data_IF_423997956226
#
_entry.id   IF_423997956226
#
_cell.length_a   1.000
_cell.length_b   1.000
_cell.length_c   1.000
_cell.angle_alpha   90.00
_cell.angle_beta   90.00
_cell.angle_gamma   90.00
#
_symmetry.space_group_name_H-M   'P 1'
#
loop_
_entity.id
_entity.type
_entity.pdbx_description
1 polymer ?
#
# COMPACT_ATOMS: atom_id res chain seq x y z
N UNK A 1 8.78 -8.56 19.01
CA UNK A 1 7.85 -8.10 18.58
C UNK A 1 7.63 -7.80 17.32
N UNK A 2 7.00 -8.07 16.57
CA UNK A 2 6.69 -7.99 15.02
C UNK A 2 6.03 -6.76 14.95
N UNK A 3 6.58 -5.80 13.60
CA UNK A 3 6.49 -4.83 13.13
C UNK A 3 5.38 -4.83 12.32
N UNK A 4 4.53 -3.85 12.62
CA UNK A 4 3.05 -3.40 11.97
C UNK A 4 3.20 -3.11 10.46
N UNK A 5 4.23 -2.86 9.92
CA UNK A 5 4.26 -2.66 8.62
C UNK A 5 4.59 -4.08 7.54
N UNK A 6 4.62 -5.16 8.34
CA UNK A 6 4.17 -6.36 7.26
C UNK A 6 2.73 -6.21 7.06
N UNK A 7 2.03 -5.43 8.00
CA UNK A 7 0.47 -5.57 7.38
C UNK A 7 -0.09 -4.15 6.36
N UNK A 8 0.80 -3.07 5.92
CA UNK A 8 0.77 -2.09 5.22
C UNK A 8 1.18 -2.79 3.36
N UNK A 9 2.05 -3.40 3.57
CA UNK A 9 1.91 -4.37 2.12
C UNK A 9 1.00 -5.45 2.02
N UNK A 10 0.26 -5.65 2.94
CA UNK A 10 -0.15 -6.51 2.65
C UNK A 10 -2.12 -6.49 2.57
N UNK A 11 -1.89 -4.76 3.28
CA UNK A 11 -3.41 -3.73 2.78
C UNK A 11 -3.68 -3.40 1.63
N UNK A 12 -3.32 -3.92 0.65
CA UNK A 12 -3.77 -3.53 -0.54
C UNK A 12 -5.06 -4.78 -0.76
N UNK A 13 -6.69 -3.92 0.27
CA UNK A 13 -7.16 -4.82 0.23
C UNK A 13 -8.54 -4.88 0.92
N UNK A 14 -10.04 -4.34 0.81
CA UNK A 14 -11.04 -5.08 0.34
C UNK A 14 -12.61 -4.50 1.20
N UNK A 15 -13.67 -4.90 0.37
CA UNK A 15 -14.73 -4.65 0.80
C UNK A 15 -15.58 -6.08 0.40
N UNK A 16 -15.86 -6.34 1.23
CA UNK A 16 -16.94 -7.55 1.20
C UNK A 16 -18.44 -6.85 0.95
N UNK A 17 -19.51 -6.03 0.44
CA UNK A 17 -20.61 -5.87 0.46
C UNK A 17 -21.43 -6.99 0.26
N UNK A 18 -22.18 -7.31 1.28
CA UNK A 18 -23.25 -8.46 1.34
C UNK A 18 -24.10 -8.43 0.18
N UNK A 19 -24.20 -8.81 -0.52
CA UNK A 19 -25.03 -8.76 -1.36
C UNK A 19 -25.56 -10.70 -1.53
N UNK A 20 -27.00 -10.74 -1.18
CA UNK A 20 -27.47 -12.12 -0.70
C UNK A 20 -27.83 -12.85 -2.30
N UNK A 21 -27.76 -14.70 -1.31
CA UNK A 21 -27.70 -14.99 -2.85
C UNK A 21 -28.59 -15.34 -3.71
N UNK A 22 -28.78 -14.95 -4.87
CA UNK A 22 -29.64 -15.64 -5.87
C UNK A 22 -29.10 -15.28 -7.16
N UNK A 23 -28.53 -16.09 -7.87
CA UNK A 23 -28.44 -16.17 -8.85
C UNK A 23 -27.26 -16.81 -9.38
N UNK A 24 -27.52 -17.69 -11.10
CA UNK A 24 -26.16 -18.47 -11.12
C UNK A 24 -25.00 -18.10 -11.35
N UNK A 25 -23.77 -18.73 -10.40
CA UNK A 25 -23.06 -17.73 -10.88
C UNK A 25 -22.31 -17.72 -12.39
N UNK A 26 -22.43 -16.58 -12.66
CA UNK A 26 -22.09 -16.19 -13.93
C UNK A 26 -20.16 -16.06 -13.69
N UNK A 27 -19.96 -16.93 -13.97
CA UNK A 27 -18.30 -16.50 -14.33
C UNK A 27 -17.89 -15.51 -14.50
N UNK A 28 -17.67 -14.57 -14.06
CA UNK A 28 -17.42 -12.91 -14.12
C UNK A 28 -15.99 -12.95 -14.27
N UNK A 29 -15.76 -12.62 -16.08
CA UNK A 29 -14.45 -12.76 -16.63
C UNK A 29 -13.44 -11.46 -15.94
N UNK A 30 -12.61 -11.79 -15.14
CA UNK A 30 -11.80 -10.12 -14.73
C UNK A 30 -12.10 -9.32 -15.93
N UNK A 31 -11.96 -8.48 -15.03
CA UNK A 31 -12.13 -7.10 -15.96
C UNK A 31 -10.44 -6.85 -16.95
N UNK A 32 -10.32 -6.93 -17.56
CA UNK A 32 -9.30 -6.70 -18.50
C UNK A 32 -8.45 -5.08 -17.92
N UNK A 33 -8.75 -4.27 -17.98
CA UNK A 33 -8.49 -3.07 -17.91
C UNK A 33 -8.15 -3.05 -16.31
N UNK A 34 -8.94 -3.24 -15.27
CA UNK A 34 -8.32 -3.75 -13.95
C UNK A 34 -7.48 -4.54 -13.92
N UNK A 35 -7.42 -5.88 -14.36
CA UNK A 35 -5.93 -6.84 -14.20
C UNK A 35 -4.70 -6.08 -14.46
N UNK A 36 -4.70 -5.72 -16.08
CA UNK A 36 -3.70 -5.28 -16.55
C UNK A 36 -2.93 -3.81 -16.03
N UNK A 37 -4.38 -2.64 -15.42
CA UNK A 37 -3.38 -1.62 -14.61
C UNK A 37 -3.04 -1.65 -13.39
N UNK A 38 -3.62 -2.77 -12.57
CA UNK A 38 -2.68 -3.34 -11.81
C UNK A 38 -1.89 -4.21 -11.78
N UNK A 39 -1.61 -4.54 -12.64
CA UNK A 39 -0.24 -6.09 -12.80
C UNK A 39 0.96 -4.87 -13.24
N UNK A 40 0.30 -3.81 -14.11
CA UNK A 40 1.43 -3.08 -14.61
C UNK A 40 1.82 -2.34 -13.44
N UNK A 41 0.91 -1.20 -12.76
CA UNK A 41 1.68 -0.69 -11.37
C UNK A 41 2.46 -1.53 -10.43
N UNK A 42 2.30 -2.97 -10.05
CA UNK A 42 2.77 -3.97 -9.18
C UNK A 42 4.08 -3.73 -9.88
N UNK A 43 4.27 -4.30 -11.25
CA UNK A 43 5.33 -4.35 -11.42
C UNK A 43 6.24 -2.76 -11.87
N UNK A 44 6.08 -2.39 -11.52
CA UNK A 44 6.61 -0.69 -11.76
C UNK A 44 6.55 -0.31 -10.27
N UNK A 45 6.41 -0.81 -8.92
CA UNK A 45 6.41 -0.33 -7.88
C UNK A 45 8.03 -0.47 -7.13
N UNK A 46 9.09 -1.51 -7.84
CA UNK A 46 10.62 -1.45 -7.50
C UNK A 46 11.60 -0.05 -8.35
N UNK A 47 10.81 0.80 -9.58
CA UNK A 47 11.37 1.34 -9.64
C UNK A 47 11.01 2.87 -9.35
N UNK A 48 10.45 2.98 -8.44
CA UNK A 48 10.26 4.14 -7.24
C UNK A 48 11.07 4.79 -6.09
N UNK A 49 11.82 5.34 -5.73
CA UNK A 49 12.47 6.11 -4.93
C UNK A 49 11.31 6.65 -4.16
N UNK A 50 10.70 7.36 -2.59
CA UNK A 50 10.44 8.35 -2.18
C UNK A 50 10.70 7.88 -0.94
N UNK A 51 10.07 8.89 -0.02
CA UNK A 51 10.75 9.30 1.01
C UNK A 51 9.13 9.21 2.11
N UNK A 52 9.07 8.35 3.29
CA UNK A 52 8.06 8.39 4.43
C UNK A 52 8.26 8.72 5.24
N UNK A 53 7.25 9.48 5.89
CA UNK A 53 7.06 9.81 6.93
C UNK A 53 6.39 9.62 8.12
N UNK A 54 7.23 8.65 9.21
CA UNK A 54 5.88 7.73 9.66
C UNK A 54 5.88 8.43 11.26
N UNK A 55 4.31 8.51 12.33
CA UNK A 55 3.81 9.09 13.00
C UNK A 55 3.52 7.86 14.20
N UNK A 56 4.00 8.29 15.31
CA UNK A 56 3.34 7.07 16.35
C UNK A 56 2.69 8.48 17.29
N UNK A 57 1.32 8.04 16.99
CA UNK A 57 0.52 8.98 17.81
C UNK A 57 -0.23 8.33 19.64
N UNK A 58 -0.28 9.11 20.28
CA UNK A 58 -0.90 8.19 21.54
C UNK A 58 -2.35 8.54 20.99
N UNK A 59 -3.12 7.80 22.36
CA UNK A 59 -4.44 8.05 22.17
C UNK A 59 -5.59 9.57 22.30
N UNK A 60 -4.31 10.54 23.04
CA UNK A 60 -5.10 11.85 22.64
C UNK A 60 -4.12 12.77 21.54
N UNK A 61 -3.81 11.92 20.85
CA UNK A 61 -3.69 13.08 19.02
C UNK A 61 -1.77 13.30 19.33
N UNK A 62 -1.51 13.20 20.53
CA UNK A 62 -0.48 13.91 20.51
C UNK A 62 0.87 13.04 20.00
N UNK A 63 2.25 13.48 19.07
CA UNK A 63 3.22 12.57 17.94
C UNK A 63 3.83 12.07 19.57
N UNK A 64 4.63 10.78 19.34
CA UNK A 64 5.14 10.12 20.52
C UNK A 64 6.80 9.37 20.12
N UNK A 65 6.31 9.42 18.42
CA UNK A 65 7.60 9.41 17.94
C UNK A 65 7.28 10.11 16.56
N UNK A 66 7.90 10.98 15.58
CA UNK A 66 8.07 11.28 13.99
C UNK A 66 9.31 10.60 13.81
N UNK A 67 9.42 10.00 12.83
CA UNK A 67 10.50 9.54 11.77
C UNK A 67 10.43 10.11 10.29
N UNK A 68 11.30 10.35 9.82
CA UNK A 68 11.31 10.31 7.78
C UNK A 68 12.06 9.79 7.22
N UNK A 69 11.97 8.42 6.63
CA UNK A 69 12.55 7.23 6.23
C UNK A 69 12.73 8.08 4.84
N UNK A 70 13.73 7.63 4.00
CA UNK A 70 14.04 7.31 2.41
C UNK A 70 14.26 5.65 2.00
N UNK A 71 12.93 5.39 0.79
CA UNK A 71 13.72 4.54 0.34
C UNK A 71 14.26 4.71 -1.30
N UNK A 72 14.89 3.28 -1.45
CA UNK A 72 15.86 3.93 -2.58
C UNK A 72 15.76 2.39 -3.38
N UNK A 73 15.19 1.99 -4.03
CA UNK A 73 15.43 0.41 -5.27
C UNK A 73 16.50 0.48 -5.81
N UNK A 74 17.38 1.84 -6.16
CA UNK A 74 18.82 1.67 -7.18
C UNK A 74 19.78 1.53 -5.94
N UNK A 75 19.66 0.76 -4.85
CA UNK A 75 20.68 0.83 -4.12
C UNK A 75 20.40 -1.15 -3.52
N UNK A 76 21.45 -1.63 -3.53
CA UNK A 76 21.28 -3.22 -2.59
C UNK A 76 19.82 -3.26 -1.75
N UNK A 77 19.60 -4.43 -1.68
CA UNK A 77 18.35 -5.01 -0.45
C UNK A 77 18.46 -4.50 0.58
N UNK A 78 20.00 -4.49 1.02
CA UNK A 78 20.47 -4.33 2.66
C UNK A 78 20.70 -2.70 3.09
N UNK A 79 20.31 -1.94 1.71
CA UNK A 79 20.77 -0.58 1.92
C UNK A 79 19.64 0.40 1.19
N UNK A 80 18.46 -0.06 0.94
CA UNK A 80 17.24 0.42 0.22
C UNK A 80 16.68 1.58 1.11
N UNK A 81 17.03 1.38 2.35
CA UNK A 81 15.88 1.79 3.60
C UNK A 81 17.25 2.69 4.57
N UNK A 82 17.16 4.28 4.42
CA UNK A 82 17.61 5.27 4.99
C UNK A 82 16.67 5.76 6.12
N UNK A 83 17.60 6.14 7.23
CA UNK A 83 16.68 6.81 8.26
C UNK A 83 16.99 8.13 8.40
N UNK A 84 16.70 9.26 8.09
CA UNK A 84 16.47 10.84 7.69
C UNK A 84 16.85 11.54 8.71
N UNK A 85 15.66 11.35 9.96
CA UNK A 85 15.26 12.33 11.51
C UNK A 85 14.59 11.62 11.93
N UNK A 86 14.95 11.95 12.90
CA UNK A 86 13.88 11.22 14.14
C UNK A 86 13.32 12.29 15.15
N UNK A 87 12.47 12.61 15.26
CA UNK A 87 11.69 14.14 15.79
C UNK A 87 11.86 15.07 15.46
N UNK A 88 12.98 15.20 13.90
CA UNK A 88 13.31 16.64 13.37
C UNK A 88 14.55 16.78 13.88
N UNK A 89 15.41 15.76 14.36
CA UNK A 89 16.90 15.44 14.50
C UNK A 89 17.40 14.15 13.11
N UNK A 90 18.62 14.48 13.40
CA UNK A 90 19.61 13.71 12.82
C UNK A 90 19.49 12.18 13.56
N UNK A 91 19.51 11.27 12.75
CA UNK A 91 19.31 9.60 13.34
C UNK A 91 20.73 9.41 14.22
N UNK A 92 20.98 9.11 15.91
CA UNK A 92 21.65 8.63 16.20
C UNK A 92 22.46 7.19 15.43
N UNK A 93 23.62 6.81 15.57
CA UNK A 93 23.93 5.36 15.10
C UNK A 93 23.03 3.94 15.49
N UNK A 94 22.41 3.80 16.80
CA UNK A 94 21.59 3.20 17.34
C UNK A 94 20.12 3.30 16.83
N UNK A 95 19.63 4.16 16.12
CA UNK A 95 18.38 4.59 15.55
C UNK A 95 18.49 4.10 14.28
N UNK A 96 19.62 4.26 13.35
CA UNK A 96 20.12 3.69 12.06
C UNK A 96 20.16 2.66 11.99
N UNK A 97 21.08 1.92 12.64
CA UNK A 97 21.07 0.18 13.03
C UNK A 97 19.70 -0.51 13.43
N UNK A 98 18.40 0.23 13.92
CA UNK A 98 17.71 -0.39 14.23
C UNK A 98 16.89 -0.38 13.29
N UNK A 99 16.62 0.88 12.28
CA UNK A 99 16.00 0.40 10.70
C UNK A 99 16.69 -0.15 9.67
N UNK A 100 18.05 -0.47 9.61
CA UNK A 100 18.56 -1.38 8.78
C UNK A 100 17.82 -2.99 9.32
N UNK A 101 17.68 -3.24 10.79
CA UNK A 101 17.41 -4.52 11.27
C UNK A 101 16.16 -4.80 10.98
N UNK A 102 15.25 -3.70 10.81
CA UNK A 102 13.69 -3.56 11.07
C UNK A 102 13.44 -4.06 9.03
N UNK A 103 14.34 -3.16 8.50
CA UNK A 103 14.01 -2.95 6.89
C UNK A 103 14.52 -3.76 6.39
N UNK A 104 15.60 -3.31 6.31
CA UNK A 104 16.90 -4.17 5.05
C UNK A 104 17.51 -5.68 5.37
N UNK A 105 17.40 -5.80 6.54
CA UNK A 105 17.81 -7.15 6.84
C UNK A 105 16.92 -8.00 6.71
N UNK A 106 15.65 -7.87 6.36
CA UNK A 106 14.31 -8.78 6.24
C UNK A 106 14.25 -9.51 4.85
N UNK A 107 14.48 -10.80 4.60
CA UNK A 107 13.53 -10.80 3.59
C UNK A 107 12.26 -10.79 2.61
N UNK A 108 12.60 -10.60 1.66
CA UNK A 108 11.10 -9.97 0.69
C UNK A 108 10.33 -11.55 0.24
N UNK A 109 9.71 -11.55 1.46
CA UNK A 109 8.73 -13.20 0.75
C UNK A 109 7.97 -13.00 0.13
N UNK A 110 7.81 -11.48 -0.15
CA UNK A 110 6.34 -11.70 -1.00
C UNK A 110 6.40 -10.93 -2.22
N UNK A 111 7.96 -10.48 -3.16
CA UNK A 111 8.25 -9.40 -3.48
C UNK A 111 7.73 -9.61 -5.28
N UNK A 112 7.62 -10.36 -5.45
CA UNK A 112 6.96 -11.66 -6.80
C UNK A 112 5.91 -12.25 -6.55
N UNK A 113 5.08 -12.38 -5.98
CA UNK A 113 3.56 -12.96 -6.40
C UNK A 113 2.85 -11.85 -7.01
N UNK A 114 2.48 -12.74 -7.75
CA UNK A 114 1.27 -11.86 -8.60
C UNK A 114 0.17 -11.72 -8.17
N UNK A 115 -0.77 -10.29 -8.79
CA UNK A 115 -1.93 -9.64 -7.71
C UNK A 115 -2.96 -10.71 -7.88
N UNK A 116 -2.94 -11.48 -8.90
CA UNK A 116 -4.42 -12.31 -8.23
C UNK A 116 -3.82 -13.29 -7.30
N UNK A 117 -2.45 -13.62 -6.39
CA UNK A 117 -2.65 -14.04 -5.35
C UNK A 117 -3.51 -13.15 -3.88
N UNK A 118 -3.69 -12.11 -4.19
CA UNK A 118 -3.70 -11.33 -3.54
C UNK A 118 -5.30 -10.47 -3.77
N UNK A 119 -5.46 -10.41 -4.59
CA UNK A 119 -7.04 -9.52 -5.10
C UNK A 119 -7.85 -10.57 -5.97
N UNK A 120 -9.15 -10.00 -5.51
CA UNK A 120 -10.05 -11.15 -6.49
C UNK A 120 -10.87 -10.62 -7.29
N UNK A 121 -9.84 -10.36 -8.37
CA UNK A 121 -10.26 -9.82 -9.87
C UNK A 121 -11.70 -9.96 -10.47
N UNK A 122 -12.09 -11.68 -10.50
CA UNK A 122 -13.45 -12.37 -10.71
C UNK A 122 -14.14 -11.64 -10.15
N UNK A 123 -14.14 -11.02 -9.21
CA UNK A 123 -15.67 -10.44 -8.32
C UNK A 123 -15.66 -8.90 -8.00
N UNK A 124 -14.45 -8.55 -8.89
CA UNK A 124 -14.11 -6.87 -8.83
C UNK A 124 -15.49 -6.77 -9.58
N UNK A 125 -16.16 -5.58 -8.69
CA UNK A 125 -17.57 -4.92 -9.07
C UNK A 125 -17.32 -3.50 -9.26
N UNK A 126 -17.49 -3.08 -10.92
CA UNK A 126 -17.39 -1.71 -10.96
C UNK A 126 -18.00 -0.90 -10.38
N UNK A 127 -17.93 0.43 -9.42
CA UNK A 127 -18.73 0.79 -8.81
C UNK A 127 -18.91 2.57 -9.44
N UNK A 128 -18.41 2.78 -10.00
CA UNK A 128 -18.42 4.56 -10.95
C UNK A 128 -17.72 4.18 -12.28
N UNK A 129 -18.46 4.53 -13.27
CA UNK A 129 -18.01 4.65 -14.28
C UNK A 129 -18.19 5.98 -14.82
N UNK A 130 -16.87 6.54 -15.27
CA UNK A 130 -16.73 8.13 -16.32
C UNK A 130 -16.46 7.98 -17.68
N UNK A 131 -16.56 8.77 -18.78
CA UNK A 131 -16.01 8.72 -20.01
C UNK A 131 -14.44 8.69 -19.85
N UNK A 132 -14.03 8.83 -18.60
CA UNK A 132 -12.93 8.92 -18.33
C UNK A 132 -11.78 8.33 -17.48
N UNK A 133 -12.50 7.96 -16.70
CA UNK A 133 -12.15 6.41 -15.94
C UNK A 133 -13.04 5.25 -15.16
N UNK A 134 -12.93 4.64 -14.90
CA UNK A 134 -13.54 3.37 -13.80
C UNK A 134 -13.25 3.26 -12.46
N UNK A 135 -13.69 2.93 -11.42
CA UNK A 135 -13.42 2.87 -10.00
C UNK A 135 -14.51 1.91 -10.09
N UNK A 136 -13.05 0.53 -9.32
CA UNK A 136 -13.68 -0.79 -8.93
C UNK A 136 -13.31 -0.48 -7.44
N UNK A 137 -14.21 -2.04 -6.89
CA UNK A 137 -14.28 -2.30 -5.38
C UNK A 137 -13.96 -3.54 -5.95
N UNK A 138 -12.31 -3.95 -4.91
CA UNK A 138 -11.74 -5.40 -5.28
C UNK A 138 -11.65 -5.81 -4.35
N UNK A 139 -11.98 -7.35 -4.01
CA UNK A 139 -11.46 -8.27 -2.68
C UNK A 139 -10.19 -8.64 -2.80
N UNK A 140 -9.85 -8.48 -1.50
CA UNK A 140 -8.56 -9.29 -1.14
C UNK A 140 -8.73 -10.52 -0.76
N UNK A 141 -8.20 -12.09 -0.87
CA UNK A 141 -8.37 -12.81 -0.97
C UNK A 141 -7.83 -13.67 0.36
N UNK A 142 -8.86 -13.79 1.32
CA UNK A 142 -8.79 -14.37 2.60
C UNK A 142 -6.90 -15.27 3.00
N UNK A 143 -6.60 -15.84 2.05
CA UNK A 143 -5.72 -16.67 1.83
C UNK A 143 -4.52 -16.12 1.74
N UNK A 144 -4.44 -14.69 1.91
CA UNK A 144 -3.35 -13.65 0.91
C UNK A 144 -3.02 -13.58 2.45
N UNK A 145 -4.20 -13.23 3.50
CA UNK A 145 -4.00 -12.38 4.58
C UNK A 145 -4.85 -13.33 5.83
N UNK A 146 -4.32 -14.39 6.41
CA UNK A 146 -4.66 -15.01 7.04
C UNK A 146 -4.90 -14.98 8.60
N UNK A 147 -4.31 -13.59 8.59
CA UNK A 147 -4.45 -13.03 9.97
C UNK A 147 -4.99 -11.80 10.10
N UNK A 148 -5.83 -11.29 9.05
CA UNK A 148 -6.54 -10.82 8.77
C UNK A 148 -7.97 -10.52 8.26
N UNK A 149 -8.81 -10.12 8.80
CA UNK A 149 -10.25 -10.01 8.51
C UNK A 149 -10.58 -9.45 7.31
N UNK A 150 -10.29 -9.70 5.95
CA UNK A 150 -10.23 -8.97 4.35
C UNK A 150 -11.48 -8.31 4.72
N UNK A 151 -12.44 -9.64 4.59
CA UNK A 151 -13.06 -9.13 4.56
C UNK A 151 -14.05 -7.55 5.20
N UNK A 152 -13.45 -7.01 5.88
CA UNK A 152 -13.63 -5.84 6.84
C UNK A 152 -13.35 -4.59 6.00
N UNK A 153 -12.19 -4.91 4.95
CA UNK A 153 -11.39 -4.28 4.06
C UNK A 153 -12.46 -3.36 3.26
N UNK A 154 -12.75 -2.02 2.60
CA UNK A 154 -13.14 -1.50 1.15
C UNK A 154 -11.75 -1.22 0.46
N UNK A 155 -11.36 -1.67 -0.28
CA UNK A 155 -10.78 -1.14 -1.51
C UNK A 155 -11.05 -1.01 -2.91
N UNK A 156 -10.81 0.43 -2.98
CA UNK A 156 -11.07 1.17 -4.53
C UNK A 156 -9.78 1.52 -5.26
N UNK A 157 -10.37 0.53 -6.10
CA UNK A 157 -8.91 1.20 -7.21
C UNK A 157 -9.92 1.76 -8.64
N UNK A 158 -9.16 2.90 -8.70
CA UNK A 158 -9.44 4.20 -10.03
C UNK A 158 -8.77 3.76 -11.49
N UNK A 159 -9.30 3.31 -12.21
CA UNK A 159 -8.25 3.32 -13.16
C UNK A 159 -8.83 4.16 -14.44
N UNK A 160 -7.92 4.90 -15.39
CA UNK A 160 -7.84 5.62 -16.41
C UNK A 160 -8.38 4.68 -17.11
N UNK A 161 -9.85 6.26 -18.42
CA UNK A 161 -9.63 4.61 -19.55
C UNK A 161 -8.94 4.91 -20.62
N UNK A 162 -8.02 6.08 -20.98
CA UNK A 162 -7.26 6.08 -21.84
C UNK A 162 -5.86 6.47 -21.89
N UNK A 163 -5.41 6.66 -20.54
CA UNK A 163 -3.89 5.72 -19.48
C UNK A 163 -3.29 4.32 -19.53
N UNK A 164 -4.74 3.84 -19.36
CA UNK A 164 -5.05 2.32 -18.45
C UNK A 164 -3.74 2.23 -17.57
N UNK A 165 -4.03 3.26 -16.83
CA UNK A 165 -3.01 3.25 -15.62
C UNK A 165 -3.86 3.31 -14.32
N UNK A 166 -3.60 2.74 -13.06
CA UNK A 166 -3.65 3.31 -11.50
C UNK A 166 -3.84 4.89 -11.27
N UNK A 167 -4.57 5.47 -11.07
CA UNK A 167 -4.64 6.76 -10.76
C UNK A 167 -5.20 6.89 -9.31
N UNK A 168 -6.05 6.10 -8.42
CA UNK A 168 -6.21 6.24 -7.25
C UNK A 168 -6.65 4.80 -6.61
N UNK A 169 -5.72 4.59 -5.39
CA UNK A 169 -6.32 3.79 -4.88
C UNK A 169 -6.66 4.09 -3.19
N UNK A 170 -7.81 3.65 -2.58
CA UNK A 170 -7.95 4.03 -1.45
C UNK A 170 -8.79 2.48 -0.63
N UNK A 171 -8.32 2.76 0.64
CA UNK A 171 -8.49 2.00 1.26
C UNK A 171 -9.00 2.24 2.93
N UNK A 172 -10.00 1.86 3.24
CA UNK A 172 -10.85 1.96 4.50
C UNK A 172 -11.18 0.64 4.76
N UNK A 173 -11.65 1.02 6.11
CA UNK A 173 -12.61 -0.42 6.86
C UNK A 173 -14.05 -0.05 7.06
N UNK A 174 -14.84 -1.14 6.97
CA UNK A 174 -16.12 -0.77 7.12
C UNK A 174 -16.61 -0.63 8.96
N UNK A 175 -15.63 -1.98 9.59
CA UNK A 175 -15.99 -1.97 11.00
C UNK A 175 -14.53 -2.18 11.19
N UNK A 176 -13.95 -2.05 12.99
CA UNK A 176 -12.91 -2.43 13.03
C UNK A 176 -12.73 -4.22 13.31
N UNK A 177 -11.29 -4.44 12.84
CA UNK A 177 -11.13 -6.09 12.89
C UNK A 177 -10.11 -6.27 14.05
N UNK A 178 -10.09 -7.38 14.19
CA UNK A 178 -9.21 -8.31 15.03
C UNK A 178 -7.76 -8.75 13.99
N UNK A 179 -6.74 -8.33 14.35
CA UNK A 179 -5.68 -8.97 14.01
C UNK A 179 -5.10 -10.15 14.60
N UNK A 180 -4.14 -10.26 14.31
CA UNK A 180 -3.10 -11.67 14.93
C UNK A 180 -3.75 -12.19 16.22
N UNK A 181 -4.35 -13.19 15.65
CA UNK A 181 -5.45 -13.79 16.26
C UNK A 181 -6.46 -13.15 17.61
N UNK A 182 -6.42 -11.41 17.31
CA UNK A 182 -7.34 -10.69 18.27
C UNK A 182 -6.59 -10.64 19.39
N UNK A 183 -5.39 -10.42 19.41
CA UNK A 183 -4.17 -9.94 19.96
C UNK A 183 -3.94 -8.35 20.00
N UNK A 184 -4.22 -8.01 18.76
CA UNK A 184 -4.34 -6.61 18.23
C UNK A 184 -5.86 -6.29 17.71
N UNK A 185 -6.24 -5.07 17.49
CA UNK A 185 -7.25 -4.82 16.97
C UNK A 185 -7.10 -3.34 15.96
N UNK A 186 -7.58 -3.25 14.53
CA UNK A 186 -7.21 -2.20 13.97
C UNK A 186 -8.53 -1.40 13.92
N UNK A 187 -8.48 -0.40 14.46
CA UNK A 187 -10.25 0.55 14.57
C UNK A 187 -10.53 1.22 13.32
N UNK A 188 -9.07 1.77 12.95
CA UNK A 188 -9.41 2.32 11.38
C UNK A 188 -8.20 1.96 10.24
N UNK A 189 -8.45 2.26 8.81
CA UNK A 189 -7.85 2.58 7.82
C UNK A 189 -8.48 4.21 7.01
N UNK A 190 -7.24 5.00 6.63
CA UNK A 190 -7.57 5.12 5.95
C UNK A 190 -6.60 5.60 5.16
N UNK A 191 -6.61 5.41 3.55
CA UNK A 191 -5.71 5.26 2.77
C UNK A 191 -6.27 6.08 1.30
N UNK A 192 -5.55 6.67 0.95
CA UNK A 192 -5.29 7.61 0.19
C UNK A 192 -4.40 8.01 -1.15
N UNK A 193 -3.77 7.29 -1.95
CA UNK A 193 -3.19 7.14 -2.78
C UNK A 193 -3.73 8.11 -4.26
N UNK A 194 -2.58 8.94 -4.79
CA UNK A 194 -2.86 9.47 -6.38
C UNK A 194 -1.63 9.29 -6.59
N UNK A 195 -1.98 8.80 -8.27
CA UNK A 195 -1.14 8.60 -9.07
C UNK A 195 -1.68 9.94 -10.18
N UNK A 196 -0.79 10.76 -10.69
CA UNK A 196 -1.31 11.43 -11.68
C UNK A 196 -0.52 10.57 -13.35
N UNK A 197 -1.16 10.16 -14.09
CA UNK A 197 -0.77 9.76 -15.46
C UNK A 197 0.27 10.82 -15.89
N UNK A 198 1.33 9.95 -16.40
CA UNK A 198 2.56 11.13 -17.10
C UNK A 198 1.78 10.82 -18.41
N UNK A 199 2.38 12.62 -18.37
CA UNK A 199 1.53 13.38 -19.35
C UNK A 199 2.72 12.65 -20.82
N UNK A 200 2.17 12.27 -22.25
CA UNK A 200 2.54 11.84 -23.51
C UNK A 200 4.38 12.53 -23.16
N UNK A 201 5.60 11.60 -23.09
CA UNK A 201 6.47 11.79 -24.06
C UNK A 201 7.20 12.99 -23.26
N UNK A 202 7.14 13.86 -22.56
CA UNK A 202 8.19 14.66 -21.99
C UNK A 202 8.51 15.14 -20.85
N UNK A 203 9.89 14.05 -20.95
CA UNK A 203 10.29 14.42 -19.51
C UNK A 203 11.43 15.79 -19.08
N UNK A 204 10.84 16.43 -19.07
CA UNK A 204 10.90 18.15 -18.84
C UNK A 204 11.38 17.94 -17.08
N UNK A 205 11.50 17.41 -16.45
CA UNK A 205 12.12 17.12 -15.14
C UNK A 205 11.40 17.53 -13.93
N UNK A 206 10.13 17.37 -14.38
CA UNK A 206 8.62 18.22 -13.40
C UNK A 206 7.84 17.18 -13.57
N UNK A 207 8.27 15.72 -13.68
CA UNK A 207 7.35 14.52 -12.66
C UNK A 207 6.19 14.63 -11.88
N UNK A 208 4.92 14.40 -12.19
CA UNK A 208 4.36 14.75 -10.98
C UNK A 208 3.83 13.81 -10.14
N UNK A 209 4.13 14.98 -8.90
CA UNK A 209 4.81 13.97 -7.68
C UNK A 209 3.48 12.64 -7.03
N UNK A 210 3.74 11.76 -7.36
CA UNK A 210 2.47 11.09 -6.61
C UNK A 210 2.37 10.95 -4.99
N UNK A 211 1.72 12.15 -4.49
CA UNK A 211 1.32 12.09 -3.74
C UNK A 211 0.48 11.05 -2.71
N UNK A 212 0.90 10.57 -2.00
CA UNK A 212 -0.42 9.93 -0.86
C UNK A 212 -0.07 9.88 0.59
N UNK A 213 -1.39 10.02 1.20
CA UNK A 213 -1.30 9.16 3.00
C UNK A 213 -1.77 7.97 3.17
N UNK A 214 -1.46 7.23 3.97
CA UNK A 214 -2.52 6.39 4.81
C UNK A 214 -2.52 6.32 6.42
N UNK A 215 -3.65 6.54 7.36
CA UNK A 215 -3.67 6.39 8.74
C UNK A 215 -4.03 5.22 8.87
N UNK A 216 -3.46 4.50 9.83
CA UNK A 216 -3.82 3.19 10.60
C UNK A 216 -3.63 3.23 12.15
N UNK A 217 -5.21 3.06 12.74
CA UNK A 217 -5.20 2.88 13.91
C UNK A 217 -5.00 1.86 14.40
N UNK A 218 -4.17 1.97 14.78
CA UNK A 218 -4.45 0.27 16.06
C UNK A 218 -4.59 0.46 17.54
N UNK A 219 -5.96 -0.40 18.23
CA UNK A 219 -6.27 0.12 19.48
C UNK A 219 -5.79 -1.41 20.12
N UNK A 220 -4.50 -1.43 20.12
CA UNK A 220 -3.24 -2.18 21.07
C UNK A 220 -2.38 -1.62 21.81
N UNK A 221 -2.88 -0.73 22.93
CA UNK A 221 -1.89 0.18 23.47
C UNK A 221 -2.70 1.33 23.30
N UNK A 222 -3.90 1.68 22.55
CA UNK A 222 -4.19 2.75 21.95
C UNK A 222 -3.02 3.51 21.04
N UNK A 223 -2.06 3.13 20.60
CA UNK A 223 -0.85 3.95 19.56
C UNK A 223 -1.80 3.73 18.67
N UNK A 224 -1.85 5.05 17.38
CA UNK A 224 -1.88 5.30 16.22
C UNK A 224 -0.68 5.40 14.74
N UNK A 225 -0.80 4.62 14.12
CA UNK A 225 0.42 5.06 13.32
C UNK A 225 -0.23 5.58 11.85
N UNK A 226 0.65 7.23 11.48
CA UNK A 226 0.20 7.58 10.49
C UNK A 226 1.10 7.69 9.41
N UNK A 227 0.80 7.14 8.02
CA UNK A 227 2.18 7.06 7.07
C UNK A 227 2.00 8.21 6.08
N UNK A 228 2.69 8.98 5.75
CA UNK A 228 2.62 9.81 4.60
C UNK A 228 4.20 9.44 3.38
N UNK A 229 3.82 9.77 2.08
CA UNK A 229 4.96 9.19 1.16
C UNK A 229 4.86 10.54 0.24
N UNK A 230 6.18 10.72 0.08
CA UNK A 230 6.33 12.34 -0.80
C UNK A 230 7.50 12.17 -1.52
N UNK A 231 7.88 12.98 -2.28
CA UNK A 231 9.21 13.36 -3.31
C UNK A 231 9.63 11.76 -3.68
N UNK A 232 8.93 11.17 -4.70
CA UNK A 232 8.65 10.22 -5.28
C UNK A 232 9.38 10.38 -6.22
N UNK A 233 10.49 9.87 -6.81
CA UNK A 233 11.80 9.77 -7.82
C UNK A 233 11.47 8.53 -8.47
N UNK A 234 11.48 8.55 -10.29
CA UNK A 234 11.59 7.42 -10.96
C UNK A 234 13.06 6.81 -11.16
N UNK A 235 13.21 5.80 -10.18
CA UNK A 235 15.18 5.18 -10.83
C UNK A 235 15.03 4.04 -10.88
N UNK A 236 16.38 3.27 -11.76
CA UNK A 236 16.85 2.19 -12.19
C UNK A 236 16.62 1.25 -11.22
N UNK A 237 16.23 -0.04 -10.71
CA UNK A 237 15.99 -0.70 -9.64
C UNK A 237 17.68 -1.42 -9.72
N UNK A 238 18.29 -1.42 -8.73
CA UNK A 238 19.61 -1.89 -8.46
C UNK A 238 19.32 -3.59 -8.85
N UNK A 239 19.97 -4.41 -9.80
CA UNK A 239 19.94 -5.64 -10.16
C UNK A 239 19.83 -6.67 -9.18
N UNK A 240 18.94 -7.96 -9.45
CA UNK A 240 18.62 -9.01 -8.28
C UNK A 240 19.40 -9.87 -8.89
N UNK A 241 20.55 -10.44 -8.03
CA UNK A 241 21.58 -11.62 -7.96
C UNK A 241 20.47 -12.14 -8.36
N UNK A 242 20.15 -13.04 -9.46
CA UNK A 242 19.74 -14.40 -9.53
C UNK A 242 20.37 -15.38 -8.67
N UNK A 243 19.91 -15.70 -7.32
CA UNK A 243 20.67 -16.77 -6.64
C UNK A 243 20.17 -18.22 -7.00
#
# INVERSE_FOLDING_TARGET
MTSPIRCLLVFAGLAAIAFGPTGPALRADTPPLLHDAVGNWLAGKEDWAFTQRVRALVNDGRVKEERLERYDPSLPDNQRWHLLEVDGKPPTEAQRKALEVRKNQRPRKHANKPPEDFLDFPHAVALHETPEAVTYAVAVRPEAARLVQTEKLILLVTIGRESHAVERITASLSEPMRVALGLARITDIDLDMHFEPEPDGHNDGNEPDPSGGARVSLSKFGDRMEYEWTAFKRVTPYPMEKK
#
